data_IF_390440146694
#
_entry.id   IF_390440146694
#
_cell.length_a   1.000
_cell.length_b   1.000
_cell.length_c   1.000
_cell.angle_alpha   90.00
_cell.angle_beta   90.00
_cell.angle_gamma   90.00
#
_symmetry.space_group_name_H-M   'P 1'
#
loop_
_entity.id
_entity.type
_entity.pdbx_description
1 polymer ?
#
# COMPACT_ATOMS: atom_id res chain seq x y z
N UNK A 1 8.43 -29.77 -41.37
CA UNK A 1 7.41 -29.51 -39.75
C UNK A 1 8.35 -28.99 -38.83
N UNK A 2 7.67 -27.98 -38.45
CA UNK A 2 7.92 -27.01 -37.27
C UNK A 2 7.13 -27.13 -36.59
N UNK A 3 7.74 -26.69 -35.47
CA UNK A 3 6.53 -26.42 -34.24
C UNK A 3 6.13 -25.05 -33.50
N UNK A 4 5.00 -25.02 -34.09
CA UNK A 4 4.51 -23.88 -33.65
C UNK A 4 4.73 -23.46 -32.21
N UNK A 5 5.68 -22.76 -31.06
CA UNK A 5 5.67 -22.19 -29.81
C UNK A 5 4.29 -21.71 -29.66
N UNK A 6 3.61 -22.18 -29.53
CA UNK A 6 2.20 -21.71 -28.38
C UNK A 6 2.82 -20.95 -27.61
N UNK A 7 2.91 -19.51 -27.42
CA UNK A 7 3.43 -18.48 -26.18
C UNK A 7 2.07 -18.63 -25.30
N UNK A 8 2.12 -19.05 -24.43
CA UNK A 8 1.10 -19.24 -23.43
C UNK A 8 1.03 -17.48 -23.44
N UNK A 9 -0.09 -16.69 -23.39
CA UNK A 9 -0.10 -15.33 -23.04
C UNK A 9 -0.20 -15.57 -21.59
N UNK A 10 0.78 -14.67 -20.78
CA UNK A 10 0.75 -14.76 -19.11
C UNK A 10 -0.43 -14.02 -19.23
N UNK A 11 -1.32 -14.51 -17.85
CA UNK A 11 -2.75 -13.92 -17.88
C UNK A 11 -2.51 -13.13 -16.66
N UNK A 12 -2.00 -11.78 -17.28
CA UNK A 12 -1.73 -10.52 -16.35
C UNK A 12 -3.41 -10.70 -15.50
N UNK A 13 -3.21 -10.67 -13.89
CA UNK A 13 -4.11 -11.01 -12.80
C UNK A 13 -4.50 -9.83 -13.20
N UNK A 14 -5.73 -9.22 -12.63
CA UNK A 14 -7.07 -7.92 -12.62
C UNK A 14 -5.72 -7.24 -11.85
N UNK A 15 -5.55 -6.44 -13.20
CA UNK A 15 -5.12 -4.73 -12.72
C UNK A 15 -5.56 -4.26 -11.73
N UNK A 16 -4.88 -3.82 -10.35
CA UNK A 16 -5.64 -3.12 -9.21
C UNK A 16 -5.62 -1.72 -9.79
N UNK A 17 -6.93 -1.35 -9.63
CA UNK A 17 -7.72 -0.08 -9.71
C UNK A 17 -8.01 0.55 -8.42
N UNK A 18 -8.06 1.78 -8.05
CA UNK A 18 -8.50 2.31 -6.91
C UNK A 18 -9.35 3.58 -7.59
N UNK A 19 -10.75 2.95 -6.82
CA UNK A 19 -11.28 4.44 -7.43
C UNK A 19 -11.72 5.35 -6.31
N UNK A 20 -11.30 7.03 -6.92
CA UNK A 20 -11.12 7.80 -5.96
C UNK A 20 -11.88 8.95 -6.05
N UNK A 21 -12.71 9.71 -5.19
CA UNK A 21 -13.70 10.55 -5.69
C UNK A 21 -12.67 11.80 -6.04
N UNK A 22 -13.30 12.95 -6.92
CA UNK A 22 -12.43 14.02 -7.03
C UNK A 22 -13.22 15.34 -7.36
N UNK A 23 -14.49 15.17 -6.81
CA UNK A 23 -15.88 16.06 -7.09
C UNK A 23 -16.69 15.48 -6.64
N UNK A 24 -17.84 16.88 -6.19
CA UNK A 24 -18.89 16.30 -5.71
C UNK A 24 -19.76 15.55 -6.83
N UNK A 25 -20.69 14.33 -6.44
CA UNK A 25 -22.19 13.87 -7.17
C UNK A 25 -22.55 14.85 -7.20
N UNK A 26 -22.77 15.00 -8.71
CA UNK A 26 -23.68 15.46 -10.06
C UNK A 26 -24.77 14.87 -9.86
N UNK A 27 -25.52 14.61 -9.36
CA UNK A 27 -26.43 13.56 -9.67
C UNK A 27 -27.57 14.27 -10.40
N UNK A 28 -27.76 14.59 -11.91
CA UNK A 28 -28.44 15.09 -12.08
C UNK A 28 -30.05 14.67 -12.47
N UNK A 29 -31.02 14.65 -11.77
CA UNK A 29 -32.77 14.02 -12.84
C UNK A 29 -32.88 14.47 -13.92
N UNK A 30 -32.74 13.05 -14.86
CA UNK A 30 -33.20 13.66 -16.26
C UNK A 30 -34.41 12.42 -16.16
N UNK A 31 -35.29 13.38 -16.61
CA UNK A 31 -36.96 12.87 -17.38
C UNK A 31 -36.21 12.16 -18.70
N UNK A 32 -36.70 10.68 -18.94
CA UNK A 32 -37.03 9.77 -19.80
C UNK A 32 -38.46 9.86 -20.55
N UNK A 33 -38.65 10.11 -21.45
CA UNK A 33 -39.88 10.02 -22.06
C UNK A 33 -40.26 8.52 -21.36
N UNK A 34 -41.23 8.28 -21.32
CA UNK A 34 -41.81 7.00 -21.45
C UNK A 34 -41.79 6.38 -19.87
N UNK A 35 -40.87 6.81 -19.17
CA UNK A 35 -39.85 5.71 -18.02
C UNK A 35 -40.02 6.49 -16.71
N UNK A 36 -39.92 8.04 -16.71
CA UNK A 36 -40.28 8.73 -15.88
C UNK A 36 -38.95 9.56 -14.81
N UNK A 37 -38.67 10.12 -14.20
CA UNK A 37 -37.83 10.34 -13.65
C UNK A 37 -36.28 9.58 -13.47
N UNK A 38 -35.32 9.29 -13.83
CA UNK A 38 -33.61 8.58 -13.71
C UNK A 38 -33.01 9.23 -12.58
N UNK A 39 -32.02 9.03 -12.12
CA UNK A 39 -31.17 9.84 -11.14
C UNK A 39 -29.85 9.17 -12.48
N UNK A 40 -29.47 10.03 -13.50
CA UNK A 40 -28.02 9.77 -13.86
C UNK A 40 -26.94 10.43 -12.79
N UNK A 41 -26.21 10.00 -12.45
CA UNK A 41 -24.87 10.28 -11.53
C UNK A 41 -23.97 10.18 -12.17
N UNK A 42 -23.53 10.91 -12.51
CA UNK A 42 -21.79 11.57 -12.12
C UNK A 42 -21.31 11.42 -10.87
N UNK A 43 -20.64 10.23 -10.65
CA UNK A 43 -20.23 10.21 -9.16
C UNK A 43 -18.58 11.03 -8.50
N UNK A 44 -17.94 11.40 -10.03
CA UNK A 44 -16.87 12.39 -9.73
C UNK A 44 -15.90 11.81 -9.39
N UNK A 45 -16.60 10.38 -9.26
CA UNK A 45 -14.91 9.53 -9.20
C UNK A 45 -14.06 9.19 -10.75
N UNK A 46 -13.19 8.65 -10.25
CA UNK A 46 -11.98 8.32 -11.34
C UNK A 46 -11.25 6.82 -10.86
N UNK A 47 -11.06 5.96 -11.82
CA UNK A 47 -9.91 4.84 -11.29
C UNK A 47 -8.82 4.95 -11.85
N UNK A 48 -7.97 4.84 -10.59
CA UNK A 48 -6.31 5.13 -11.08
C UNK A 48 -5.53 3.85 -10.58
N UNK A 49 -5.11 3.52 -11.60
CA UNK A 49 -4.14 1.94 -12.03
C UNK A 49 -3.09 1.62 -11.41
N UNK A 50 -2.32 3.38 -10.96
CA UNK A 50 -1.28 3.25 -10.84
C UNK A 50 -0.99 3.93 -9.20
N UNK A 51 -0.39 4.31 -8.28
CA UNK A 51 -0.17 4.16 -6.83
C UNK A 51 0.19 5.83 -7.26
N UNK A 52 1.34 6.24 -7.88
CA UNK A 52 2.08 7.26 -8.23
C UNK A 52 1.14 8.51 -9.14
N UNK A 53 0.18 7.73 -9.81
CA UNK A 53 -0.74 8.36 -10.09
C UNK A 53 -2.16 8.41 -9.07
N UNK A 54 -2.64 7.88 -8.58
CA UNK A 54 -3.80 7.63 -7.34
C UNK A 54 -3.33 9.43 -6.15
N UNK A 55 -1.76 8.65 -5.77
CA UNK A 55 -1.33 9.99 -4.16
C UNK A 55 -1.14 11.44 -5.25
N UNK A 56 -1.47 11.53 -6.44
CA UNK A 56 -1.39 12.89 -6.99
C UNK A 56 -2.80 13.19 -7.32
N UNK A 57 -4.01 12.63 -7.02
CA UNK A 57 -5.68 12.70 -7.03
C UNK A 57 -6.06 13.91 -6.45
N UNK A 58 -5.08 14.37 -5.39
CA UNK A 58 -5.34 15.75 -4.53
C UNK A 58 -5.53 17.03 -5.79
N UNK A 59 -4.47 17.15 -6.47
CA UNK A 59 -4.71 17.86 -7.51
C UNK A 59 -5.43 18.07 -8.72
N UNK A 60 -5.80 16.92 -8.61
CA UNK A 60 -6.67 16.85 -9.58
C UNK A 60 -8.52 17.00 -9.41
N UNK A 61 -8.40 17.42 -8.24
CA UNK A 61 -9.83 17.68 -7.25
C UNK A 61 -10.30 18.63 -7.79
N UNK A 62 -11.65 18.54 -7.90
CA UNK A 62 -12.25 20.07 -8.26
C UNK A 62 -12.24 20.80 -7.17
N UNK A 63 -12.17 21.99 -7.11
CA UNK A 63 -11.78 23.35 -5.75
C UNK A 63 -12.89 23.28 -4.89
N UNK A 64 -13.97 22.93 -4.63
CA UNK A 64 -15.17 22.33 -3.80
C UNK A 64 -14.97 21.44 -3.11
N UNK A 65 -14.67 20.31 -4.29
CA UNK A 65 -14.17 19.10 -3.16
C UNK A 65 -13.13 19.42 -2.43
N UNK A 66 -11.91 19.54 -3.52
CA UNK A 66 -10.59 19.85 -2.42
C UNK A 66 -10.78 20.64 -1.24
N UNK A 67 -11.32 21.63 -1.27
CA UNK A 67 -11.46 22.55 -0.12
C UNK A 67 -12.14 21.96 1.15
N UNK A 68 -13.38 20.65 0.79
CA UNK A 68 -13.59 20.03 2.20
C UNK A 68 -13.15 18.86 2.26
N UNK A 69 -12.31 18.41 1.26
CA UNK A 69 -11.35 17.70 1.54
C UNK A 69 -10.04 17.90 2.86
N UNK A 70 -9.99 19.54 2.46
CA UNK A 70 -8.59 20.06 3.16
C UNK A 70 -9.63 20.14 4.74
N UNK A 71 -10.54 20.18 4.56
CA UNK A 71 -11.54 20.68 6.17
C UNK A 71 -11.55 19.32 6.78
N UNK A 72 -11.80 18.66 6.09
CA UNK A 72 -11.58 17.21 6.88
C UNK A 72 -10.67 16.65 7.15
N UNK A 73 -9.52 17.06 6.68
CA UNK A 73 -8.20 17.03 7.33
C UNK A 73 -7.83 17.94 8.65
N UNK A 74 -8.23 19.30 8.34
CA UNK A 74 -8.12 19.95 9.19
C UNK A 74 -8.94 19.15 10.91
N UNK A 75 -10.21 18.86 10.31
CA UNK A 75 -11.18 18.32 11.32
C UNK A 75 -9.96 17.25 12.16
N UNK A 76 -9.60 16.48 11.44
CA UNK A 76 -9.14 14.95 12.21
C UNK A 76 -7.64 15.60 12.55
N UNK A 77 -7.13 17.01 12.69
CA UNK A 77 -5.64 16.82 12.95
C UNK A 77 -4.49 16.80 11.74
N UNK A 78 -4.54 16.75 10.98
CA UNK A 78 -3.99 16.02 9.74
C UNK A 78 -2.78 17.07 9.22
N UNK A 79 -3.42 18.60 9.41
CA UNK A 79 -3.00 19.70 8.95
C UNK A 79 -2.87 20.23 10.37
N UNK A 80 -2.13 21.45 10.35
CA UNK A 80 -1.96 22.09 11.34
C UNK A 80 -2.79 23.62 10.61
N UNK A 81 -3.57 23.61 9.85
CA UNK A 81 -4.31 24.88 9.42
C UNK A 81 -4.94 24.24 8.40
N UNK A 82 -6.36 24.73 8.35
CA UNK A 82 -7.46 24.43 7.12
C UNK A 82 -6.93 24.75 5.39
N UNK A 83 -6.08 25.50 5.66
CA UNK A 83 -5.39 25.91 4.25
C UNK A 83 -4.05 25.53 3.91
N UNK A 84 -3.91 24.86 4.72
CA UNK A 84 -2.01 24.00 4.30
C UNK A 84 -2.19 23.41 3.36
N UNK A 85 -2.24 23.26 1.97
CA UNK A 85 -1.96 22.50 0.84
C UNK A 85 -1.29 21.64 0.91
N UNK A 86 0.21 22.25 1.34
CA UNK A 86 1.05 21.01 0.92
C UNK A 86 1.08 19.38 2.00
N UNK A 87 0.70 20.21 3.19
CA UNK A 87 0.42 19.64 4.42
C UNK A 87 -0.76 18.04 3.95
N UNK A 88 -1.98 18.89 3.57
CA UNK A 88 -3.28 18.48 2.98
C UNK A 88 -3.10 17.42 2.28
N UNK A 89 -1.98 17.76 1.08
CA UNK A 89 -1.40 16.85 -0.26
C UNK A 89 -0.96 15.66 0.41
N UNK A 90 0.16 15.69 0.88
CA UNK A 90 0.73 14.79 2.22
C UNK A 90 -0.18 13.86 3.05
N UNK A 91 -0.77 14.38 3.53
CA UNK A 91 -1.77 13.67 4.21
C UNK A 91 -2.68 12.82 3.38
N UNK A 92 -3.50 13.25 2.59
CA UNK A 92 -4.46 12.80 1.20
C UNK A 92 -3.36 11.72 0.56
N UNK A 93 -2.12 11.87 0.52
CA UNK A 93 -1.28 10.80 -0.14
C UNK A 93 -0.93 9.58 0.57
N UNK A 94 -0.85 10.18 1.67
CA UNK A 94 -1.14 8.84 3.12
C UNK A 94 -2.08 7.51 3.08
N UNK A 95 -3.49 8.60 2.68
CA UNK A 95 -4.84 8.23 3.13
C UNK A 95 -5.25 7.35 1.62
N UNK A 96 -4.31 7.54 0.66
CA UNK A 96 -4.45 7.15 -0.90
C UNK A 96 -3.88 5.65 -0.78
N UNK A 97 -2.57 6.22 -0.40
CA UNK A 97 -1.76 4.41 0.15
C UNK A 97 -2.40 3.43 0.74
N UNK A 98 -2.89 3.91 1.93
CA UNK A 98 -3.69 3.09 2.33
C UNK A 98 -4.79 2.35 1.78
N UNK A 99 -5.74 3.25 1.51
CA UNK A 99 -6.91 3.22 0.40
C UNK A 99 -5.93 1.42 -0.47
N UNK A 100 -4.93 2.21 -1.46
CA UNK A 100 -4.90 1.22 -1.96
C UNK A 100 -4.21 0.08 -1.86
N UNK A 101 -3.43 -0.60 -0.47
CA UNK A 101 -3.27 -1.74 0.45
C UNK A 101 -4.75 -2.67 0.52
N UNK A 102 -5.65 -1.54 1.15
CA UNK A 102 -6.81 -2.19 1.28
C UNK A 102 -7.43 -2.95 0.03
N UNK A 103 -7.27 -2.22 -1.00
CA UNK A 103 -7.42 -2.78 -2.60
C UNK A 103 -6.90 -4.42 -2.70
N UNK A 104 -5.43 -4.21 -3.16
CA UNK A 104 -4.66 -5.09 -2.91
C UNK A 104 -5.29 -6.47 -1.73
N UNK A 105 -6.02 -5.99 -0.86
CA UNK A 105 -6.45 -7.40 0.01
C UNK A 105 -7.64 -7.62 -0.23
N UNK A 106 -7.97 -6.74 -1.70
CA UNK A 106 -9.99 -7.33 -1.98
C UNK A 106 -10.59 -6.32 -1.22
N UNK A 107 -10.61 -5.40 -0.41
CA UNK A 107 -11.37 -3.94 0.31
C UNK A 107 -11.40 -3.12 -0.86
N UNK A 108 -12.54 -2.76 -0.53
CA UNK A 108 -12.89 -1.34 -1.88
C UNK A 108 -12.92 -0.35 -0.77
N UNK A 109 -12.51 0.35 -0.75
CA UNK A 109 -12.49 1.95 0.51
C UNK A 109 -12.02 3.08 0.45
N UNK A 110 -12.66 4.17 0.29
CA UNK A 110 -13.25 5.61 -0.36
C UNK A 110 -11.39 5.92 0.56
N UNK A 111 -10.27 6.86 0.45
CA UNK A 111 -9.84 7.69 1.09
C UNK A 111 -10.03 8.30 2.42
N UNK A 112 -10.87 9.27 1.75
CA UNK A 112 -11.83 9.73 2.48
C UNK A 112 -12.25 9.30 4.23
N UNK A 113 -12.86 8.18 3.78
CA UNK A 113 -13.51 7.01 4.57
C UNK A 113 -11.92 6.63 5.94
N UNK A 114 -10.93 6.51 5.59
CA UNK A 114 -9.51 6.33 6.30
C UNK A 114 -8.93 7.22 7.05
N UNK A 115 -9.23 8.70 6.80
CA UNK A 115 -9.14 10.05 7.27
C UNK A 115 -8.90 9.51 9.36
N UNK A 116 -10.65 9.32 9.46
CA UNK A 116 -10.37 9.25 11.23
C UNK A 116 -9.77 8.08 11.58
N UNK A 117 -9.21 7.12 10.60
CA UNK A 117 -7.58 5.89 11.34
C UNK A 117 -6.26 6.68 11.55
N UNK A 118 -6.18 7.50 10.49
CA UNK A 118 -4.84 8.18 10.33
C UNK A 118 -4.66 9.63 11.68
N UNK A 119 -6.24 9.92 12.67
CA UNK A 119 -6.14 10.96 13.17
C UNK A 119 -4.90 10.60 14.12
N UNK A 120 -3.45 11.52 13.83
CA UNK A 120 -2.18 11.23 15.01
C UNK A 120 -2.98 11.61 16.09
N UNK A 121 -3.20 10.92 17.52
CA UNK A 121 -3.02 12.22 18.40
C UNK A 121 -2.08 13.42 18.54
N UNK A 122 -2.89 14.46 18.18
CA UNK A 122 -1.58 15.93 18.18
C UNK A 122 -1.29 15.49 20.02
N UNK A 123 0.07 15.47 20.15
CA UNK A 123 0.54 15.84 21.46
C UNK A 123 0.53 17.14 21.21
N UNK A 124 -0.56 17.86 21.53
CA UNK A 124 -1.06 18.95 21.99
C UNK A 124 -0.06 19.82 22.43
N UNK A 125 0.67 21.05 21.60
CA UNK A 125 0.60 21.86 22.87
C UNK A 125 0.95 23.86 21.34
N UNK A 126 -0.35 23.80 21.55
CA UNK A 126 -0.22 25.84 21.12
C UNK A 126 0.83 26.06 22.50
N UNK A 127 2.18 26.53 22.03
CA UNK A 127 3.13 27.28 22.97
C UNK A 127 4.27 27.36 22.34
N UNK A 128 4.84 28.43 22.47
CA UNK A 128 5.94 28.98 21.70
C UNK A 128 7.71 27.85 22.59
N UNK A 129 6.99 26.73 22.84
CA UNK A 129 8.30 25.91 23.45
C UNK A 129 9.12 25.12 22.35
N UNK A 130 9.80 24.32 22.47
CA UNK A 130 10.37 22.88 22.17
C UNK A 130 9.64 22.40 21.46
N UNK A 131 9.38 22.15 19.96
CA UNK A 131 8.42 21.51 19.24
C UNK A 131 8.25 19.94 19.41
N UNK A 132 7.69 18.67 19.47
CA UNK A 132 7.92 17.75 19.38
C UNK A 132 6.59 17.33 18.57
N UNK A 133 7.14 16.72 17.18
CA UNK A 133 5.80 16.36 16.26
C UNK A 133 5.66 15.06 15.76
N UNK A 134 5.25 14.03 16.15
CA UNK A 134 5.32 12.55 15.75
C UNK A 134 4.22 12.75 14.53
N UNK A 135 4.74 11.89 13.60
CA UNK A 135 4.16 11.73 12.10
C UNK A 135 4.27 10.33 12.19
N UNK A 136 3.25 10.02 11.48
CA UNK A 136 2.95 8.24 10.46
C UNK A 136 2.80 8.37 9.22
N UNK A 137 3.79 7.86 8.54
CA UNK A 137 3.86 7.13 7.03
C UNK A 137 3.37 5.73 6.76
N UNK A 138 2.26 5.79 6.10
CA UNK A 138 2.20 4.24 5.42
C UNK A 138 2.80 4.59 3.87
N UNK A 139 3.20 3.12 3.62
CA UNK A 139 4.61 2.89 2.70
C UNK A 139 3.07 2.16 2.01
N UNK A 140 2.97 2.24 0.64
CA UNK A 140 2.08 1.79 -0.08
C UNK A 140 2.84 0.22 -0.82
N UNK A 141 2.20 -1.01 -1.27
CA UNK A 141 2.46 -2.36 -1.81
C UNK A 141 2.36 -1.78 -3.37
N UNK A 142 4.05 -2.29 -3.77
CA UNK A 142 3.81 -2.36 -5.01
C UNK A 142 3.52 -3.91 -5.51
N UNK A 143 2.30 -3.94 -6.08
CA UNK A 143 2.05 -5.82 -6.32
C UNK A 143 2.84 -6.38 -7.02
N UNK A 144 3.76 -5.56 -8.18
CA UNK A 144 5.05 -5.93 -9.28
C UNK A 144 5.92 -6.71 -8.44
N UNK A 145 6.48 -5.48 -8.19
CA UNK A 145 7.67 -5.63 -7.36
C UNK A 145 7.35 -6.74 -6.31
N UNK A 146 6.38 -6.92 -5.37
CA UNK A 146 6.10 -8.01 -3.79
C UNK A 146 5.61 -9.52 -4.82
N UNK A 147 5.38 -9.51 -5.66
CA UNK A 147 5.16 -10.74 -6.81
C UNK A 147 6.69 -11.25 -7.20
N UNK A 148 7.55 -10.07 -7.72
CA UNK A 148 9.00 -10.50 -7.83
C UNK A 148 9.52 -11.33 -6.88
N UNK A 149 9.70 -10.67 -6.07
CA UNK A 149 10.30 -11.26 -4.51
C UNK A 149 9.71 -11.74 -3.89
N UNK A 150 8.06 -12.54 -3.94
CA UNK A 150 7.79 -13.80 -3.15
C UNK A 150 8.43 -15.15 -4.33
N UNK A 151 8.73 -14.89 -5.59
CA UNK A 151 9.01 -16.11 -6.68
C UNK A 151 10.38 -15.92 -6.40
N UNK A 152 11.10 -14.79 -6.56
CA UNK A 152 12.91 -14.66 -5.85
C UNK A 152 12.76 -15.73 -4.65
N UNK A 153 12.31 -15.48 -3.89
CA UNK A 153 12.52 -16.02 -2.12
C UNK A 153 11.58 -17.43 -2.27
N UNK A 154 10.93 -17.94 -2.83
CA UNK A 154 10.21 -19.25 -3.35
C UNK A 154 11.52 -20.09 -4.04
N UNK A 155 11.94 -19.64 -5.00
CA UNK A 155 13.15 -20.47 -5.45
C UNK A 155 14.66 -20.55 -4.61
N UNK A 156 14.78 -19.42 -3.85
CA UNK A 156 15.99 -19.26 -2.82
C UNK A 156 15.50 -20.51 -1.94
N UNK A 157 14.57 -20.50 -1.55
CA UNK A 157 14.31 -21.50 -0.34
C UNK A 157 13.23 -22.68 -0.57
N UNK A 158 12.69 -22.76 -1.99
CA UNK A 158 12.45 -23.93 -1.96
C UNK A 158 12.62 -24.65 -3.54
N UNK A 159 13.21 -24.02 -4.02
CA UNK A 159 13.64 -24.37 -5.58
C UNK A 159 12.76 -24.57 -6.71
N UNK A 160 11.31 -23.61 -6.50
CA UNK A 160 10.15 -23.88 -7.01
C UNK A 160 9.77 -22.54 -7.06
N UNK A 161 8.70 -22.48 -8.30
CA UNK A 161 7.91 -20.98 -8.05
C UNK A 161 6.21 -21.53 -7.31
N UNK A 162 5.96 -20.26 -6.75
CA UNK A 162 5.23 -20.33 -5.94
C UNK A 162 3.91 -20.55 -6.63
N UNK A 163 2.77 -21.08 -6.40
CA UNK A 163 1.42 -21.39 -6.79
C UNK A 163 0.81 -19.60 -6.99
N UNK A 164 -0.37 -19.69 -7.84
CA UNK A 164 -1.09 -18.30 -7.51
C UNK A 164 -1.79 -18.31 -6.54
N UNK A 165 -2.19 -19.16 -5.55
CA UNK A 165 -2.89 -19.17 -4.59
C UNK A 165 -2.05 -19.07 -3.27
N UNK A 166 -0.73 -18.99 -2.76
CA UNK A 166 0.27 -18.84 -2.78
C UNK A 166 0.41 -17.29 -2.78
N UNK A 167 1.15 -16.83 -3.91
CA UNK A 167 1.16 -15.44 -4.01
C UNK A 167 0.02 -14.69 -3.42
N UNK A 168 -1.07 -14.81 -3.59
CA UNK A 168 -2.33 -14.16 -3.10
C UNK A 168 -2.39 -13.74 -1.68
N UNK A 169 -2.27 -15.22 -1.11
CA UNK A 169 -1.93 -15.11 0.19
C UNK A 169 -0.70 -14.48 0.46
N UNK A 170 0.06 -14.40 0.23
CA UNK A 170 1.11 -13.29 0.57
C UNK A 170 1.33 -12.17 0.74
N UNK A 171 0.47 -11.69 -0.92
CA UNK A 171 0.25 -10.38 -1.32
C UNK A 171 -0.53 -9.88 0.20
N UNK A 172 -1.40 -10.46 0.74
CA UNK A 172 -3.12 -10.38 1.23
C UNK A 172 -2.01 -9.87 2.74
N UNK A 173 -1.20 -10.74 3.13
CA UNK A 173 -0.55 -10.62 4.31
C UNK A 173 0.33 -9.16 3.87
N UNK A 174 1.07 -8.99 3.35
CA UNK A 174 1.75 -8.22 3.11
C UNK A 174 1.32 -7.17 3.17
N UNK A 175 0.21 -6.56 2.52
CA UNK A 175 -1.10 -5.81 2.37
C UNK A 175 -1.73 -5.02 3.95
N UNK A 176 -1.70 -6.67 4.77
CA UNK A 176 -2.40 -6.06 6.04
C UNK A 176 -1.31 -5.93 7.19
N UNK A 177 -0.11 -6.15 6.53
CA UNK A 177 1.21 -5.52 7.33
C UNK A 177 1.41 -3.84 7.16
N UNK A 178 1.37 -4.08 5.32
CA UNK A 178 1.86 -2.17 5.29
C UNK A 178 0.12 -1.60 6.00
N UNK A 179 -0.55 -1.99 6.22
CA UNK A 179 -2.06 -1.29 6.93
C UNK A 179 -1.72 -0.89 8.33
N UNK A 180 -1.47 -1.89 9.24
CA UNK A 180 -0.81 -1.78 10.31
C UNK A 180 0.54 -1.44 11.04
N UNK A 181 1.35 -1.40 10.27
CA UNK A 181 2.51 -1.12 10.46
C UNK A 181 2.80 0.19 10.04
N UNK A 182 2.55 1.00 9.97
CA UNK A 182 3.38 3.08 9.60
C UNK A 182 4.54 3.09 10.44
N UNK A 183 5.60 3.19 9.42
CA UNK A 183 6.62 3.70 10.10
C UNK A 183 6.12 5.06 10.58
N UNK A 184 6.93 5.29 11.99
CA UNK A 184 6.80 6.74 12.94
C UNK A 184 7.93 7.32 13.22
N UNK A 185 8.21 8.44 12.71
CA UNK A 185 8.90 9.38 13.02
C UNK A 185 8.78 10.61 13.64
N UNK A 186 9.89 11.01 15.00
CA UNK A 186 9.83 12.01 15.42
C UNK A 186 10.29 13.10 15.02
N UNK A 187 9.70 14.25 14.93
CA UNK A 187 10.57 15.43 14.60
C UNK A 187 10.95 16.33 16.12
N UNK A 188 11.93 16.43 16.51
CA UNK A 188 11.66 17.78 17.42
C UNK A 188 12.36 19.22 17.11
N UNK A 189 11.88 20.35 17.24
CA UNK A 189 11.97 21.25 16.89
C UNK A 189 12.41 22.40 18.15
N UNK A 190 14.01 22.84 18.22
CA UNK A 190 13.69 23.57 19.61
C UNK A 190 13.72 24.99 19.77
N UNK A 191 14.24 25.76 20.38
CA UNK A 191 13.70 27.10 20.42
C UNK A 191 14.55 27.84 19.31
N UNK A 192 14.98 27.54 18.77
CA UNK A 192 16.31 28.36 17.82
C UNK A 192 15.95 27.68 16.54
N UNK A 193 14.68 27.04 16.22
CA UNK A 193 14.53 26.48 15.23
C UNK A 193 14.80 25.34 14.14
N UNK A 194 15.80 24.60 14.77
CA UNK A 194 16.88 23.84 14.33
C UNK A 194 16.04 21.98 14.73
N UNK A 195 15.35 21.60 13.87
CA UNK A 195 14.96 20.40 13.76
C UNK A 195 16.00 19.11 13.63
N UNK A 196 15.64 17.72 14.69
CA UNK A 196 16.26 16.48 14.72
C UNK A 196 14.87 15.46 14.47
N UNK A 197 15.11 14.97 13.51
CA UNK A 197 14.42 13.85 13.03
C UNK A 197 15.19 12.44 13.26
N UNK A 198 14.54 11.72 14.17
CA UNK A 198 14.30 10.31 14.77
C UNK A 198 13.12 9.36 14.31
N UNK A 199 13.93 8.05 13.66
CA UNK A 199 12.54 6.94 13.01
C UNK A 199 12.57 6.58 15.06
N UNK A 200 11.02 6.36 14.85
CA UNK A 200 10.75 5.59 16.67
C UNK A 200 10.43 4.14 16.21
N UNK A 201 9.65 3.88 14.69
CA UNK A 201 9.34 2.70 14.21
C UNK A 201 9.69 2.33 12.87
N UNK A 202 10.72 2.27 12.43
CA UNK A 202 11.03 1.92 11.02
C UNK A 202 9.68 1.67 9.91
N UNK A 203 8.45 1.00 10.66
CA UNK A 203 7.32 0.41 10.00
C UNK A 203 7.31 -1.11 9.74
N UNK A 204 6.38 -1.60 8.61
CA UNK A 204 6.00 -3.42 8.19
C UNK A 204 7.50 -3.48 7.49
N UNK A 205 8.11 -4.69 7.88
CA UNK A 205 9.19 -5.22 7.06
C UNK A 205 8.96 -6.26 6.17
N UNK A 206 8.61 -6.27 5.18
CA UNK A 206 8.29 -6.97 3.80
C UNK A 206 9.55 -8.08 3.87
N UNK A 207 10.47 -8.18 4.18
CA UNK A 207 11.62 -8.93 3.74
C UNK A 207 11.43 -9.80 4.87
N UNK A 208 11.71 -9.45 6.10
CA UNK A 208 11.39 -10.42 7.37
C UNK A 208 9.91 -11.19 7.48
N UNK A 209 8.53 -10.36 7.05
CA UNK A 209 7.62 -11.19 7.35
C UNK A 209 7.58 -12.39 5.96
N UNK A 210 8.43 -12.25 5.04
CA UNK A 210 8.33 -13.47 3.92
C UNK A 210 9.28 -14.36 4.16
N UNK A 211 10.69 -13.81 4.69
CA UNK A 211 11.44 -15.08 5.35
C UNK A 211 11.32 -15.55 6.55
N UNK A 212 10.39 -14.80 7.40
CA UNK A 212 9.58 -15.84 8.60
C UNK A 212 8.45 -16.96 8.05
N UNK A 213 7.84 -16.65 7.12
CA UNK A 213 7.05 -17.12 6.29
C UNK A 213 7.60 -18.60 5.10
N UNK A 214 8.45 -18.39 4.67
CA UNK A 214 9.30 -19.44 4.51
C UNK A 214 10.23 -20.51 5.35
N UNK A 215 10.97 -20.00 6.16
CA UNK A 215 11.54 -20.56 7.47
C UNK A 215 10.27 -21.40 8.38
N UNK A 216 9.37 -21.44 8.09
CA UNK A 216 8.12 -21.75 9.05
C UNK A 216 7.89 -23.15 8.54
N UNK A 217 7.70 -22.77 6.81
CA UNK A 217 7.10 -24.09 5.64
C UNK A 217 8.29 -25.09 5.78
N UNK A 218 7.48 -26.29 6.04
CA UNK A 218 8.07 -27.52 6.06
C UNK A 218 8.73 -27.92 4.67
N UNK A 219 8.13 -27.25 3.67
CA UNK A 219 8.66 -27.40 2.14
C UNK A 219 10.35 -27.19 2.54
N UNK A 220 10.14 -25.91 2.82
CA UNK A 220 11.51 -25.44 2.63
C UNK A 220 13.05 -25.79 3.18
N UNK A 221 12.24 -26.12 4.50
CA UNK A 221 13.09 -26.96 5.31
C UNK A 221 13.45 -28.42 4.83
N UNK A 222 12.86 -29.09 4.09
CA UNK A 222 13.08 -30.25 3.24
C UNK A 222 13.96 -30.17 2.13
N UNK A 223 13.78 -28.87 1.34
CA UNK A 223 14.37 -28.51 0.26
C UNK A 223 16.14 -28.16 1.10
N UNK A 224 15.85 -27.45 2.12
CA UNK A 224 16.96 -27.07 2.67
C UNK A 224 17.86 -28.20 3.24
N UNK A 225 17.26 -29.08 4.07
CA UNK A 225 17.65 -29.91 4.39
C UNK A 225 18.72 -31.26 3.15
N UNK A 226 17.82 -31.59 1.57
CA UNK A 226 18.39 -32.18 1.23
C UNK A 226 19.72 -31.25 -0.21
N UNK A 227 19.38 -30.23 0.14
CA UNK A 227 20.80 -29.18 -0.41
C UNK A 227 22.04 -29.56 0.09
N UNK A 228 21.67 -29.52 1.57
CA UNK A 228 22.77 -29.92 2.77
C UNK A 228 23.60 -31.08 2.40
N UNK A 229 22.62 -32.30 2.18
CA UNK A 229 22.65 -34.07 2.04
C UNK A 229 23.62 -33.97 0.76
N UNK A 230 23.19 -33.51 -0.15
CA UNK A 230 23.29 -33.50 -1.58
C UNK A 230 25.18 -33.76 -1.97
N UNK A 231 25.41 -32.10 -2.06
CA UNK A 231 27.10 -32.11 -1.74
C UNK A 231 27.76 -33.30 -1.05
N UNK A 232 27.71 -33.71 0.29
CA UNK A 232 28.05 -34.67 1.17
C UNK A 232 27.94 -36.26 0.88
N UNK A 233 27.13 -36.19 0.34
CA UNK A 233 26.84 -37.85 -0.60
C UNK A 233 27.43 -38.10 -1.89
N UNK A 234 27.90 -37.06 -2.80
CA UNK A 234 28.45 -36.44 -3.70
C UNK A 234 30.03 -36.58 -3.54
N UNK A 235 30.59 -36.24 -2.17
CA UNK A 235 31.62 -36.11 -1.73
C UNK A 235 31.92 -37.70 -1.03
N UNK A 236 31.23 -38.28 -0.28
CA UNK A 236 31.66 -39.38 0.30
C UNK A 236 31.67 -40.47 -1.36
N UNK A 237 30.50 -40.33 -2.43
CA UNK A 237 31.07 -41.09 -3.71
C UNK A 237 31.90 -41.11 -4.07
N UNK A 238 32.67 -39.39 -4.19
CA UNK A 238 34.16 -39.83 -4.87
C UNK A 238 35.33 -39.78 -4.54
N UNK A 239 35.25 -40.39 -2.01
CA UNK A 239 36.05 -40.87 -1.75
C UNK A 239 36.87 -42.28 -2.13
N UNK A 240 38.09 -42.59 -3.11
CA UNK A 240 38.48 -43.64 -3.03
C UNK A 240 38.83 -44.59 -1.88
N UNK A 241 38.41 -45.70 -1.86
CA UNK A 241 38.47 -46.86 -0.92
C UNK A 241 39.74 -47.59 -0.65
#
# INVERSE_FOLDING_TARGET
MAPSGGGSASQVGPAVALNIRLGQDQSKQVRLEGKGWMTQGNTGARAFSSIDEAVNSFFMMDDKYRANVMEKLYYYGLTDGPNNEAQAASAWSDAVKMAWNYKIAGKDVDPIDLLPRMTNLKAGQLGGGPRTVTQRSFNALDPEAAKAFIRQSFQASMGRDPHDAEIRNLLRGLSAGFQNGPSVTQQTTDSEGNSTQRVLDPGFDQSAYIQNRMTSDPEAAAYQAAAELYPALQQALQSPV
#
